data_IF_762478313441
#
_entry.id   IF_762478313441
#
_cell.length_a   1.000
_cell.length_b   1.000
_cell.length_c   1.000
_cell.angle_alpha   90.00
_cell.angle_beta   90.00
_cell.angle_gamma   90.00
#
_symmetry.space_group_name_H-M   'P 1'
#
loop_
_entity.id
_entity.type
_entity.pdbx_description
1 polymer ?
#
# COMPACT_ATOMS: atom_id res chain seq x y z
N UNK A 1 7.48 -19.80 -18.77
CA UNK A 1 6.50 -19.47 -18.07
C UNK A 1 7.02 -18.34 -17.23
N UNK A 2 6.42 -17.29 -16.94
CA UNK A 2 7.15 -16.96 -15.68
C UNK A 2 6.28 -16.93 -14.38
N UNK A 3 7.16 -17.67 -13.45
CA UNK A 3 6.43 -18.21 -12.26
C UNK A 3 6.40 -16.88 -10.99
N UNK A 4 5.47 -17.26 -10.29
CA UNK A 4 5.71 -16.46 -8.96
C UNK A 4 6.48 -16.44 -7.99
N UNK A 5 6.53 -15.78 -6.74
CA UNK A 5 8.03 -16.13 -6.02
C UNK A 5 6.94 -16.87 -5.06
N UNK A 6 7.36 -18.33 -4.54
CA UNK A 6 6.37 -18.51 -3.51
C UNK A 6 7.31 -19.19 -2.16
N UNK A 7 6.72 -19.85 -1.16
CA UNK A 7 7.38 -19.79 0.57
C UNK A 7 8.16 -20.55 0.67
N UNK A 8 8.38 -21.58 -0.67
CA UNK A 8 9.15 -23.28 -0.93
C UNK A 8 10.93 -22.37 -1.84
N UNK A 9 10.50 -21.02 -2.28
CA UNK A 9 11.52 -20.88 -3.06
C UNK A 9 13.23 -20.06 -2.15
N UNK A 10 13.90 -21.44 -2.43
CA UNK A 10 15.06 -21.08 -1.55
C UNK A 10 15.63 -19.85 -2.29
N UNK A 11 16.00 -19.07 -1.28
CA UNK A 11 17.04 -18.48 -1.33
C UNK A 11 18.80 -18.89 -1.24
N UNK A 12 18.93 -19.44 -1.89
CA UNK A 12 20.34 -20.34 -1.56
C UNK A 12 21.77 -19.51 -2.80
N UNK A 13 20.73 -18.94 -3.40
CA UNK A 13 21.29 -17.93 -5.08
C UNK A 13 21.15 -16.16 -4.92
N UNK A 14 22.44 -15.48 -4.52
CA UNK A 14 22.23 -14.22 -4.79
C UNK A 14 20.80 -13.49 -5.24
N UNK A 15 19.74 -13.15 -4.45
CA UNK A 15 18.57 -12.34 -5.03
C UNK A 15 19.00 -10.85 -5.95
N UNK A 16 18.10 -11.32 -7.15
CA UNK A 16 18.41 -10.22 -7.95
C UNK A 16 17.26 -9.59 -8.49
N UNK A 17 17.17 -8.47 -7.40
CA UNK A 17 15.62 -7.75 -7.78
C UNK A 17 15.34 -6.00 -8.90
N UNK A 18 14.84 -6.16 -9.97
CA UNK A 18 14.92 -5.24 -10.58
C UNK A 18 12.99 -5.17 -10.70
N UNK A 19 12.95 -3.71 -10.28
CA UNK A 19 11.19 -3.24 -9.94
C UNK A 19 11.71 -1.86 -10.59
N UNK A 20 12.53 -1.81 -11.26
CA UNK A 20 12.99 0.03 -11.95
C UNK A 20 12.48 -0.42 -13.42
N UNK A 21 11.87 0.37 -14.37
CA UNK A 21 12.03 0.11 -15.88
C UNK A 21 12.01 -0.87 -16.58
N UNK A 22 11.05 -2.14 -15.63
CA UNK A 22 10.75 -3.35 -16.21
C UNK A 22 10.60 -3.61 -17.85
N UNK A 23 9.50 -2.21 -18.42
CA UNK A 23 9.09 -2.02 -19.83
C UNK A 23 10.46 -2.04 -20.48
N UNK A 24 11.33 -1.13 -20.51
CA UNK A 24 12.47 -0.52 -20.77
C UNK A 24 13.66 -1.94 -21.12
N UNK A 25 13.67 -2.61 -20.01
CA UNK A 25 15.01 -3.79 -20.27
C UNK A 25 14.19 -5.23 -20.65
N UNK A 26 14.72 -5.08 -21.93
CA UNK A 26 14.67 -6.42 -22.57
C UNK A 26 14.84 -7.73 -21.32
N UNK A 27 13.48 -8.62 -21.00
CA UNK A 27 13.61 -9.29 -19.78
C UNK A 27 15.10 -10.90 -20.84
N UNK A 28 15.19 -11.24 -22.49
CA UNK A 28 16.34 -11.11 -22.83
C UNK A 28 17.58 -11.45 -22.52
N UNK A 29 17.63 -10.14 -22.14
CA UNK A 29 19.29 -8.83 -21.86
C UNK A 29 19.92 -9.28 -20.23
N UNK A 30 18.69 -9.75 -19.69
CA UNK A 30 19.23 -10.30 -18.00
C UNK A 30 19.67 -11.15 -17.62
N UNK A 31 20.89 -12.16 -18.51
CA UNK A 31 21.07 -13.35 -18.31
C UNK A 31 20.55 -14.36 -18.18
N UNK A 32 20.62 -15.26 -18.45
CA UNK A 32 19.47 -17.08 -17.96
C UNK A 32 20.26 -16.96 -16.51
N UNK A 33 19.51 -15.98 -15.93
CA UNK A 33 18.87 -15.94 -14.50
C UNK A 33 17.88 -17.72 -13.92
N UNK A 34 18.76 -18.43 -13.86
CA UNK A 34 17.84 -19.82 -13.74
C UNK A 34 16.34 -19.74 -13.35
N UNK A 35 16.28 -18.50 -12.63
CA UNK A 35 15.00 -18.69 -11.73
C UNK A 35 14.41 -17.44 -11.23
N UNK A 36 14.39 -16.97 -12.79
CA UNK A 36 13.32 -15.55 -12.85
C UNK A 36 11.51 -15.70 -12.39
N UNK A 37 11.69 -14.99 -10.78
CA UNK A 37 10.33 -15.36 -10.49
C UNK A 37 9.72 -13.76 -10.04
N UNK A 38 8.29 -13.94 -10.42
CA UNK A 38 7.56 -12.74 -10.41
C UNK A 38 7.18 -12.29 -8.80
N UNK A 39 7.07 -11.03 -8.00
CA UNK A 39 6.30 -10.84 -7.06
C UNK A 39 4.73 -10.73 -7.13
N UNK A 40 3.99 -11.32 -6.61
CA UNK A 40 2.63 -10.72 -6.26
C UNK A 40 2.06 -9.42 -6.28
N UNK A 41 1.15 -9.40 -6.10
CA UNK A 41 0.26 -8.02 -5.53
C UNK A 41 0.70 -7.65 -4.24
N UNK A 42 1.08 -6.35 -4.42
CA UNK A 42 1.45 -5.86 -2.95
C UNK A 42 1.76 -4.15 -2.96
N UNK A 43 0.72 -3.97 -2.46
CA UNK A 43 1.02 -2.11 -2.40
C UNK A 43 1.75 -1.66 -1.97
N UNK A 44 2.29 -0.44 -2.36
CA UNK A 44 3.59 0.38 -2.04
C UNK A 44 2.91 1.26 -0.71
N UNK A 45 3.89 1.50 -0.11
CA UNK A 45 3.85 2.35 1.10
C UNK A 45 5.06 3.63 0.97
N UNK A 46 5.17 4.18 -0.08
CA UNK A 46 6.39 4.63 -0.32
C UNK A 46 5.45 6.06 -0.42
N UNK A 47 6.12 7.41 -0.52
CA UNK A 47 5.44 8.79 -0.48
C UNK A 47 5.04 8.93 -2.58
N UNK A 48 4.94 8.58 -3.12
CA UNK A 48 5.51 8.72 -4.24
C UNK A 48 4.53 8.03 -5.12
N UNK A 49 4.48 6.46 -4.51
CA UNK A 49 2.78 5.83 -5.11
C UNK A 49 2.39 4.67 -3.86
N UNK A 50 2.36 5.80 -3.02
CA UNK A 50 1.05 5.19 -1.83
C UNK A 50 0.06 4.82 -2.67
N UNK A 51 -0.37 3.25 -1.79
CA UNK A 51 -1.37 2.79 -2.22
C UNK A 51 -1.97 1.84 -3.70
N UNK A 52 -0.44 2.08 -4.78
CA UNK A 52 -0.68 1.94 -5.92
C UNK A 52 -0.15 0.50 -5.82
N UNK A 53 -0.60 -0.79 -6.34
CA UNK A 53 -0.11 -1.88 -7.15
C UNK A 53 0.70 -2.23 -7.78
N UNK A 54 1.78 -3.09 -7.15
CA UNK A 54 2.81 -3.62 -8.15
C UNK A 54 3.96 -2.16 -8.28
N UNK A 55 3.56 -0.77 -7.97
CA UNK A 55 4.51 -0.18 -7.94
C UNK A 55 5.21 0.34 -6.35
N UNK A 56 5.85 -0.44 -5.97
CA UNK A 56 6.68 -0.52 -5.11
C UNK A 56 8.17 -0.72 -5.30
N UNK A 57 8.78 0.42 -4.45
CA UNK A 57 10.57 0.31 -4.29
C UNK A 57 11.02 -0.42 -4.34
N UNK A 58 12.25 -0.81 -4.67
CA UNK A 58 13.13 -2.27 -4.39
C UNK A 58 13.46 -2.54 -2.85
N UNK A 59 13.60 -1.43 -2.18
CA UNK A 59 13.83 -2.16 -0.66
C UNK A 59 12.00 -2.39 -0.20
N UNK A 60 10.94 -2.51 -0.74
CA UNK A 60 9.56 -2.97 -0.26
C UNK A 60 10.06 -4.36 -0.76
N UNK A 61 9.83 -4.65 -2.55
CA UNK A 61 10.27 -5.66 -3.15
C UNK A 61 11.18 -6.53 -2.41
N UNK A 62 11.75 -6.14 -2.11
CA UNK A 62 12.91 -7.03 -0.72
C UNK A 62 12.23 -7.50 -0.14
N UNK A 63 11.85 -6.67 0.83
CA UNK A 63 11.39 -6.96 1.95
C UNK A 63 10.05 -7.89 1.77
N UNK A 64 9.42 -7.47 1.06
CA UNK A 64 7.98 -8.33 0.50
C UNK A 64 8.59 -9.72 -0.05
N UNK A 65 9.82 -10.19 0.00
CA UNK A 65 10.33 -11.53 -1.37
C UNK A 65 10.92 -11.94 0.47
N UNK A 66 11.50 -11.10 1.38
CA UNK A 66 11.71 -11.95 2.22
C UNK A 66 10.51 -12.54 3.26
N UNK A 67 9.69 -11.85 2.96
CA UNK A 67 8.80 -11.88 3.82
C UNK A 67 8.17 -13.15 3.58
N UNK A 68 7.41 -13.36 2.09
CA UNK A 68 7.18 -14.57 1.52
C UNK A 68 7.69 -15.80 1.88
N UNK A 69 8.99 -15.62 1.71
CA UNK A 69 10.25 -16.84 2.24
C UNK A 69 9.99 -17.11 3.48
N UNK A 70 9.64 -16.34 4.36
CA UNK A 70 9.35 -16.60 6.11
C UNK A 70 10.83 -16.11 6.85
N UNK A 71 11.62 -15.57 6.35
CA UNK A 71 12.29 -14.30 6.42
C UNK A 71 11.66 -13.33 7.28
N UNK A 72 10.84 -13.09 8.11
CA UNK A 72 9.90 -12.17 8.63
C UNK A 72 10.74 -11.17 9.59
N UNK A 73 11.79 -11.77 10.15
CA UNK A 73 12.77 -10.79 11.09
C UNK A 73 13.35 -9.86 10.50
N UNK A 74 14.21 -10.45 9.03
CA UNK A 74 14.58 -9.89 8.53
C UNK A 74 14.22 -8.56 7.50
N UNK A 75 12.88 -8.79 7.04
CA UNK A 75 11.86 -7.70 6.06
C UNK A 75 12.10 -6.76 7.45
N UNK A 76 11.74 -7.05 8.90
CA UNK A 76 11.14 -5.82 9.66
C UNK A 76 12.33 -5.12 9.77
N UNK A 77 13.82 -5.47 9.91
CA UNK A 77 15.01 -5.38 9.97
C UNK A 77 15.26 -3.97 8.81
N UNK A 78 15.08 -4.82 7.68
CA UNK A 78 15.19 -3.56 6.67
C UNK A 78 14.41 -2.95 6.79
N UNK A 79 13.14 -2.75 6.85
CA UNK A 79 12.23 -1.86 6.86
C UNK A 79 11.92 -1.13 7.69
N UNK A 80 12.63 -1.21 9.20
CA UNK A 80 13.03 -0.41 10.17
C UNK A 80 14.19 0.97 9.67
N UNK A 81 14.70 0.57 8.72
CA UNK A 81 15.76 1.79 8.29
C UNK A 81 14.74 3.19 7.50
N UNK A 82 13.55 2.96 7.54
CA UNK A 82 13.04 3.33 6.91
C UNK A 82 11.67 3.99 7.63
N UNK A 83 10.73 5.44 7.47
CA UNK A 83 10.23 5.75 7.93
C UNK A 83 8.38 5.28 7.82
N UNK A 84 8.40 4.48 6.51
CA UNK A 84 7.51 4.44 5.58
C UNK A 84 7.47 2.67 5.78
N UNK A 85 8.70 2.60 6.27
CA UNK A 85 8.48 0.82 6.73
C UNK A 85 7.47 0.19 7.90
N UNK A 86 7.62 0.73 8.67
CA UNK A 86 6.08 -0.32 9.35
C UNK A 86 4.94 -0.19 9.15
N UNK A 87 4.52 1.21 8.10
CA UNK A 87 2.90 1.24 7.23
C UNK A 87 2.83 0.30 6.38
N UNK A 88 4.10 -0.09 5.69
CA UNK A 88 4.40 -0.88 4.68
C UNK A 88 4.23 -2.50 5.02
N UNK A 89 4.28 -2.96 6.13
CA UNK A 89 4.08 -4.10 7.02
C UNK A 89 3.02 -4.12 7.59
N UNK A 90 2.20 -3.01 8.12
CA UNK A 90 1.08 -3.08 8.86
C UNK A 90 -0.27 -2.89 7.67
N UNK A 91 -0.12 -2.43 6.61
CA UNK A 91 -0.92 -2.17 4.92
C UNK A 91 -0.60 -3.33 4.47
N UNK A 92 0.13 -4.25 4.29
CA UNK A 92 0.33 -5.46 3.59
C UNK A 92 -0.03 -6.50 4.30
N UNK A 93 -0.02 -6.45 5.87
CA UNK A 93 -0.09 -7.63 6.75
C UNK A 93 -0.94 -8.94 6.01
N UNK A 94 -2.19 -9.24 5.90
CA UNK A 94 -3.03 -9.63 5.41
C UNK A 94 -2.65 -10.28 4.55
N UNK A 95 -1.90 -9.83 3.13
CA UNK A 95 -1.70 -10.25 2.23
C UNK A 95 -0.34 -11.16 2.16
N UNK A 96 0.38 -10.19 2.99
CA UNK A 96 1.83 -11.33 3.65
C UNK A 96 1.99 -12.57 4.47
N UNK A 97 1.09 -12.17 5.55
CA UNK A 97 0.70 -13.37 5.91
C UNK A 97 -0.14 -14.68 5.12
N UNK A 98 -1.00 -14.46 4.22
CA UNK A 98 -1.70 -14.96 3.18
C UNK A 98 -0.50 -16.16 1.63
N UNK A 99 0.59 -14.72 2.17
CA UNK A 99 1.34 -15.58 0.81
C UNK A 99 2.29 -16.47 1.53
N UNK A 100 2.80 -16.22 2.60
CA UNK A 100 4.28 -16.82 3.76
C UNK A 100 3.45 -18.36 3.60
N UNK A 101 1.80 -18.86 3.75
CA UNK A 101 1.52 -19.69 3.55
C UNK A 101 1.12 -20.42 1.96
N UNK A 102 1.26 -19.62 1.35
CA UNK A 102 1.25 -20.08 -0.48
C UNK A 102 2.29 -20.86 -0.59
N UNK A 103 2.46 -22.60 -0.62
CA UNK A 103 3.84 -22.96 -0.82
C UNK A 103 3.65 -23.22 -2.43
N UNK A 104 2.90 -23.45 -3.63
CA UNK A 104 2.61 -22.81 -4.75
C UNK A 104 2.73 -21.67 -5.30
N UNK A 105 3.46 -21.79 -6.43
CA UNK A 105 2.52 -20.65 -7.34
C UNK A 105 1.05 -20.57 -7.74
N UNK A 106 0.59 -21.35 -8.00
CA UNK A 106 -0.84 -21.44 -8.16
C UNK A 106 -1.76 -20.90 -6.60
N UNK A 107 -1.05 -21.35 -5.95
CA UNK A 107 -1.89 -20.38 -4.43
C UNK A 107 -1.71 -18.85 -4.47
N UNK A 108 -0.57 -19.10 -4.64
CA UNK A 108 -0.01 -17.31 -5.10
C UNK A 108 -1.06 -16.43 -5.68
N UNK A 109 -0.85 -17.14 -7.18
CA UNK A 109 -2.05 -16.94 -8.00
C UNK A 109 -3.71 -16.55 -7.58
N UNK A 110 -4.15 -17.31 -7.18
CA UNK A 110 -5.68 -17.98 -6.30
C UNK A 110 -5.43 -16.67 -5.22
N UNK A 111 -4.62 -15.99 -4.40
CA UNK A 111 -4.60 -14.98 -3.75
C UNK A 111 -4.54 -13.82 -4.07
N UNK A 112 -4.21 -13.39 -5.09
CA UNK A 112 -3.52 -12.56 -5.90
C UNK A 112 -4.62 -12.09 -7.02
N UNK A 113 -5.61 -13.31 -7.21
CA UNK A 113 -6.91 -12.87 -7.99
C UNK A 113 -8.17 -12.71 -6.87
N UNK A 114 -8.51 -13.42 -5.53
CA UNK A 114 -9.15 -13.29 -5.03
C UNK A 114 -9.62 -12.17 -4.57
N UNK A 115 -8.26 -10.91 -4.19
CA UNK A 115 -7.65 -10.22 -3.80
C UNK A 115 -8.48 -9.15 -4.86
N UNK A 116 -7.73 -9.04 -6.27
CA UNK A 116 -8.05 -8.17 -7.15
C UNK A 116 -9.80 -7.86 -7.65
N UNK A 117 -10.21 -9.07 -7.53
CA UNK A 117 -12.07 -9.31 -7.03
C UNK A 117 -12.54 -8.58 -6.06
N UNK A 118 -12.45 -8.59 -4.97
CA UNK A 118 -12.76 -8.02 -4.46
C UNK A 118 -12.87 -6.81 -3.89
N UNK A 119 -11.63 -5.69 -4.33
CA UNK A 119 -11.36 -4.45 -4.56
C UNK A 119 -12.29 -3.83 -5.98
N UNK A 120 -12.22 -4.66 -6.77
CA UNK A 120 -12.89 -4.43 -8.16
C UNK A 120 -14.97 -3.91 -7.77
N UNK A 121 -15.28 -4.90 -6.49
CA UNK A 121 -16.36 -4.60 -6.30
C UNK A 121 -16.67 -3.80 -4.73
N UNK A 122 -15.71 -3.63 -4.48
CA UNK A 122 -15.37 -2.01 -3.41
C UNK A 122 -15.41 -1.20 -3.83
N UNK A 123 -14.65 -0.92 -4.96
CA UNK A 123 -14.44 0.29 -6.23
C UNK A 123 -16.12 0.71 -6.82
N UNK A 124 -16.51 -0.82 -7.27
CA UNK A 124 -17.96 -0.44 -7.94
C UNK A 124 -19.33 0.18 -7.02
N UNK A 125 -19.19 -0.44 -5.75
CA UNK A 125 -20.13 -0.23 -4.78
C UNK A 125 -19.52 1.53 -4.45
N UNK A 126 -18.50 2.05 -4.33
CA UNK A 126 -18.08 3.22 -4.00
C UNK A 126 -18.97 4.26 -4.97
N UNK A 127 -18.38 3.81 -6.29
CA UNK A 127 -18.67 4.91 -7.72
C UNK A 127 -20.09 4.91 -7.82
N UNK A 128 -21.03 3.73 -7.59
CA UNK A 128 -22.32 3.60 -7.29
C UNK A 128 -23.08 4.74 -6.24
N UNK A 129 -22.05 4.46 -5.00
CA UNK A 129 -22.28 5.35 -4.02
C UNK A 129 -22.53 6.67 -4.16
N UNK A 130 -21.20 7.26 -4.69
CA UNK A 130 -20.89 8.56 -5.17
C UNK A 130 -21.82 9.23 -6.56
N UNK A 131 -22.18 8.39 -7.48
CA UNK A 131 -22.96 8.81 -8.26
C UNK A 131 -24.52 9.66 -7.72
N UNK A 132 -24.64 8.14 -6.67
CA UNK A 132 -26.01 8.28 -6.55
C UNK A 132 -26.32 9.65 -5.63
N UNK A 133 -25.27 10.39 -4.68
CA UNK A 133 -25.10 11.02 -4.11
C UNK A 133 -25.01 12.62 -4.55
N UNK A 134 -23.97 12.34 -5.90
CA UNK A 134 -24.17 13.52 -6.92
C UNK A 134 -25.53 13.22 -7.60
N UNK A 135 -26.55 13.09 -8.25
CA UNK A 135 -27.37 13.04 -8.81
C UNK A 135 -28.47 13.70 -7.89
N UNK A 136 -28.33 12.83 -6.61
CA UNK A 136 -28.95 14.31 -5.15
C UNK A 136 -28.54 15.52 -5.32
N UNK A 137 -27.28 15.49 -5.10
CA UNK A 137 -26.82 17.33 -5.16
C UNK A 137 -27.32 17.94 -5.76
N UNK A 138 -27.56 17.40 -7.54
CA UNK A 138 -27.59 18.15 -8.91
C UNK A 138 -29.31 18.53 -9.03
N UNK A 139 -30.22 17.42 -8.19
CA UNK A 139 -31.24 18.05 -7.66
C UNK A 139 -32.01 19.35 -7.22
N UNK A 140 -30.82 19.08 -5.85
CA UNK A 140 -31.20 20.12 -4.77
C UNK A 140 -30.83 21.68 -4.98
N UNK A 141 -30.10 22.27 -5.61
CA UNK A 141 -29.80 23.59 -5.88
C UNK A 141 -28.33 23.90 -5.20
N UNK A 142 -28.12 23.45 -4.82
CA UNK A 142 -26.92 23.86 -3.43
C UNK A 142 -25.80 24.13 -4.30
N UNK A 143 -25.79 25.50 -4.75
CA UNK A 143 -23.99 25.80 -5.41
C UNK A 143 -22.73 25.99 -4.63
N UNK A 144 -22.74 25.36 -3.47
CA UNK A 144 -21.77 25.04 -2.69
C UNK A 144 -20.67 23.86 -2.35
N UNK A 145 -20.59 22.80 -3.19
CA UNK A 145 -20.06 21.87 -3.21
C UNK A 145 -18.66 21.91 -2.74
N UNK A 146 -17.57 22.78 -2.49
CA UNK A 146 -16.38 22.71 -1.81
C UNK A 146 -15.51 22.40 -0.71
N UNK A 147 -16.83 22.53 0.45
CA UNK A 147 -17.00 22.22 1.66
C UNK A 147 -17.10 20.89 2.05
N UNK A 148 -17.84 19.75 1.36
CA UNK A 148 -18.82 18.30 1.65
C UNK A 148 -17.66 17.01 1.74
N UNK A 149 -16.34 17.50 1.15
CA UNK A 149 -15.22 16.81 0.77
C UNK A 149 -14.16 16.31 1.62
N UNK A 150 -14.17 16.74 2.69
CA UNK A 150 -13.50 16.72 4.21
C UNK A 150 -13.96 16.00 4.75
N UNK A 151 -13.45 14.44 5.07
CA UNK A 151 -14.02 13.28 5.86
C UNK A 151 -13.70 13.90 7.49
N UNK A 152 -14.55 14.83 7.56
CA UNK A 152 -14.41 15.58 9.49
C UNK A 152 -14.83 14.49 10.05
N UNK A 153 -14.15 14.49 11.01
CA UNK A 153 -14.47 12.69 12.27
C UNK A 153 -15.02 13.38 12.81
N UNK A 154 -16.73 12.57 13.22
CA UNK A 154 -18.05 12.89 14.08
C UNK A 154 -17.57 13.98 14.68
N UNK A 155 -18.21 15.07 15.02
CA UNK A 155 -17.92 16.26 16.12
C UNK A 155 -18.29 15.15 17.29
N UNK A 156 -17.42 14.75 18.26
CA UNK A 156 -17.93 14.52 19.69
C UNK A 156 -18.44 15.40 20.22
N UNK A 157 -20.28 15.87 20.35
CA UNK A 157 -20.97 16.48 21.15
C UNK A 157 -20.75 15.90 22.43
N UNK A 158 -19.54 15.80 23.22
CA UNK A 158 -20.06 16.03 24.80
C UNK A 158 -18.77 16.56 25.47
N UNK A 159 -19.13 17.91 26.51
CA UNK A 159 -18.58 18.34 27.07
C UNK A 159 -17.46 20.13 27.38
N UNK A 160 -18.14 20.66 27.94
CA UNK A 160 -17.93 22.15 28.15
C UNK A 160 -16.72 22.25 28.95
N UNK A 161 -16.49 23.62 29.31
CA UNK A 161 -15.38 24.21 30.21
C UNK A 161 -13.85 24.20 29.86
N UNK A 162 -12.73 25.18 29.76
CA UNK A 162 -12.96 26.32 30.04
C UNK A 162 -11.48 27.06 30.19
N UNK A 163 -11.52 28.07 29.93
CA UNK A 163 -10.02 29.34 30.32
C UNK A 163 -8.96 28.99 29.21
N UNK A 164 -8.22 30.40 28.93
CA UNK A 164 -7.79 31.34 29.56
C UNK A 164 -6.78 32.30 28.09
N UNK A 165 -7.46 33.46 28.59
CA UNK A 165 -7.06 34.29 27.78
C UNK A 165 -5.50 35.05 28.66
N UNK A 166 -4.52 35.76 26.89
CA UNK A 166 -3.70 36.95 27.55
C UNK A 166 -2.66 36.69 28.07
N UNK A 167 -1.34 37.21 27.33
CA UNK A 167 -0.25 37.73 27.67
C UNK A 167 0.61 38.18 26.22
N UNK A 168 0.01 39.79 25.84
CA UNK A 168 1.01 39.94 24.58
C UNK A 168 2.19 40.41 25.21
N UNK A 169 3.59 39.73 24.38
CA UNK A 169 5.19 39.91 24.35
C UNK A 169 5.37 41.29 24.29
N UNK A 170 5.23 42.39 24.86
CA UNK A 170 5.78 43.85 25.06
C UNK A 170 7.11 43.58 25.09
N UNK A 171 6.97 43.97 22.98
CA UNK A 171 8.50 44.67 23.28
C UNK A 171 8.28 46.05 22.27
N UNK A 172 8.79 47.28 23.18
CA UNK A 172 9.71 48.26 23.18
C UNK A 172 9.72 49.12 24.18
N UNK A 173 10.76 49.85 25.11
CA UNK A 173 12.36 49.35 24.43
C UNK A 173 13.31 50.93 25.53
N UNK A 174 14.18 50.90 25.06
CA UNK A 174 15.48 51.75 25.95
C UNK A 174 15.99 50.77 27.49
#
# INVERSE_FOLDING_TARGET
>A
MSSYICANDLIHNPLCLCVSRIEEVPVTTLGKARNQRKLPLIYAANTVNYGKAWKMNTAEALAAALYIVGYTQDAATLMASFSYGPEFLRMNSGLLEAYEQCKTEREVQNVSTRCLAQLEEMKEEKSKKLEARNEQSLKGGNIGGYMDDMDLPPRDDDDEEGYYEEEEDNQQGV
#
